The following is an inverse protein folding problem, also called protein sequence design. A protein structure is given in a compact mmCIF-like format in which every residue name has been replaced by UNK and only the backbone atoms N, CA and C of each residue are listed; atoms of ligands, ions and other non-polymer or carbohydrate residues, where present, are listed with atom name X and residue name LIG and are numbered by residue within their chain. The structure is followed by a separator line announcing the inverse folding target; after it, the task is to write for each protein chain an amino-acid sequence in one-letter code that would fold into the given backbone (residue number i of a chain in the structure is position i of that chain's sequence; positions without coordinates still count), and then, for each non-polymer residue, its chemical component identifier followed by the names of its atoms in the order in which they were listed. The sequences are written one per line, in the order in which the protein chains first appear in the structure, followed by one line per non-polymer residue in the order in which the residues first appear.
data_IF_770304894056
#
_entry.id   IF_770304894056
#
_cell.length_a   1.000
_cell.length_b   1.000
_cell.length_c   1.000
_cell.angle_alpha   90.00
_cell.angle_beta   90.00
_cell.angle_gamma   90.00
#
_symmetry.space_group_name_H-M   'P 1'
#
loop_
_entity.id
_entity.type
_entity.pdbx_description
1 polymer ?
#
# COMPACT_ATOMS: atom_id res chain seq x y z
N UNK A 1 -8.55 29.22 18.03
CA UNK A 1 -7.53 28.63 18.23
C UNK A 1 -7.25 28.14 16.50
N UNK A 2 -5.97 28.52 16.23
CA UNK A 2 -5.26 28.26 14.97
C UNK A 2 -4.77 27.16 14.95
N UNK A 3 -4.61 26.48 14.01
CA UNK A 3 -4.01 25.06 13.57
C UNK A 3 -2.76 24.91 14.58
N UNK A 4 -1.97 25.83 13.99
CA UNK A 4 -0.31 25.87 14.67
C UNK A 4 -0.18 25.79 15.77
N UNK A 5 -1.59 26.79 16.20
CA UNK A 5 -1.38 26.46 18.14
C UNK A 5 -1.70 25.62 18.78
N UNK A 6 -2.81 25.01 18.06
CA UNK A 6 -3.06 23.11 18.37
C UNK A 6 -1.94 22.36 18.69
N UNK A 7 -1.20 22.47 17.48
CA UNK A 7 -0.29 21.65 17.16
C UNK A 7 0.92 22.08 18.24
N UNK A 8 1.19 23.06 18.52
CA UNK A 8 2.35 23.71 19.53
C UNK A 8 1.85 23.24 21.24
N UNK A 9 0.91 23.34 21.36
CA UNK A 9 -0.10 23.26 22.49
C UNK A 9 0.09 21.34 22.64
N UNK A 10 0.23 20.58 21.76
CA UNK A 10 0.01 19.04 22.02
C UNK A 10 1.71 18.93 22.28
N UNK A 11 2.56 19.66 22.09
CA UNK A 11 4.08 19.25 22.20
C UNK A 11 4.43 19.78 23.56
N UNK A 12 5.63 19.04 24.07
CA UNK A 12 6.20 19.23 25.20
C UNK A 12 6.96 20.62 24.90
N UNK A 13 6.82 21.04 26.89
CA UNK A 13 7.30 22.84 26.47
C UNK A 13 8.67 22.99 25.91
N UNK A 14 9.83 22.12 26.44
CA UNK A 14 10.87 21.75 25.65
C UNK A 14 10.79 21.95 24.03
N UNK A 15 10.65 21.19 23.56
CA UNK A 15 9.44 21.20 21.94
C UNK A 15 9.39 22.77 21.31
N UNK A 16 8.25 23.01 22.49
CA UNK A 16 7.70 24.35 21.56
C UNK A 16 8.63 25.34 21.19
N UNK A 17 9.73 25.50 22.16
CA UNK A 17 10.62 26.63 22.20
C UNK A 17 11.43 26.01 20.97
N UNK A 18 11.40 25.21 20.22
CA UNK A 18 12.15 24.96 19.35
C UNK A 18 11.38 24.80 17.77
N UNK A 19 9.97 25.12 18.12
CA UNK A 19 9.32 24.94 16.69
C UNK A 19 8.12 25.91 17.00
N UNK A 20 8.61 26.71 17.84
CA UNK A 20 7.79 28.43 17.80
C UNK A 20 7.91 29.41 16.56
N UNK A 21 9.35 29.20 15.81
CA UNK A 21 9.43 29.67 14.69
C UNK A 21 8.71 30.18 13.27
N UNK A 22 8.41 28.68 13.37
CA UNK A 22 7.37 28.50 12.13
C UNK A 22 6.52 29.26 12.33
N UNK A 23 5.63 30.04 11.51
CA UNK A 23 4.90 30.56 11.59
C UNK A 23 3.52 30.93 11.13
N UNK A 24 3.72 29.75 10.24
CA UNK A 24 2.10 29.16 9.75
C UNK A 24 2.47 27.69 9.87
N UNK A 25 0.75 27.28 10.02
CA UNK A 25 0.25 25.97 10.36
C UNK A 25 1.04 24.50 9.40
N UNK A 26 1.24 24.98 8.51
CA UNK A 26 1.81 24.28 6.87
C UNK A 26 3.51 24.33 7.19
N UNK A 27 4.17 25.67 7.70
CA UNK A 27 5.71 25.29 7.39
C UNK A 27 6.16 24.64 9.32
N UNK A 28 5.07 24.93 9.97
CA UNK A 28 5.33 23.62 11.29
C UNK A 28 5.06 21.83 10.96
N UNK A 29 3.65 22.28 10.12
CA UNK A 29 3.90 20.58 9.51
C UNK A 29 4.67 20.00 8.70
N UNK A 30 5.57 20.81 7.93
CA UNK A 30 6.48 20.06 6.86
C UNK A 30 7.70 19.83 7.57
N UNK A 31 8.10 20.55 8.75
CA UNK A 31 9.15 20.22 9.48
C UNK A 31 8.76 19.48 10.59
N UNK A 32 7.66 19.04 11.18
CA UNK A 32 7.48 18.01 11.69
C UNK A 32 7.36 16.44 11.27
N UNK A 33 6.80 16.99 10.01
CA UNK A 33 7.37 15.86 9.52
C UNK A 33 8.12 15.14 8.86
N UNK A 34 9.15 15.99 8.42
CA UNK A 34 10.57 15.56 8.28
C UNK A 34 11.24 15.10 9.91
N UNK A 35 11.12 15.72 10.85
CA UNK A 35 11.70 15.22 12.19
C UNK A 35 11.06 14.06 13.04
N UNK A 36 9.87 13.74 12.32
CA UNK A 36 9.24 13.12 13.12
C UNK A 36 8.23 11.68 11.67
N UNK A 37 8.05 11.98 11.04
CA UNK A 37 7.74 11.17 9.69
C UNK A 37 8.43 9.88 9.30
N UNK A 38 9.38 10.02 9.18
CA UNK A 38 10.97 9.07 8.88
C UNK A 38 9.87 8.14 9.36
N UNK A 39 9.58 7.05 8.69
CA UNK A 39 9.32 5.78 9.19
C UNK A 39 10.84 4.88 9.50
N UNK A 40 10.52 3.66 10.90
CA UNK A 40 12.23 3.35 10.71
C UNK A 40 12.36 2.04 9.94
N UNK A 41 14.08 2.15 10.11
CA UNK A 41 14.36 0.66 8.87
C UNK A 41 13.64 -0.66 9.19
N UNK A 42 13.45 -0.87 10.78
CA UNK A 42 12.71 -2.05 11.57
C UNK A 42 11.31 -2.30 10.65
N UNK A 43 10.57 -1.08 10.91
CA UNK A 43 9.00 -0.90 10.94
C UNK A 43 8.80 -1.20 9.23
N UNK A 44 10.03 -0.74 8.60
CA UNK A 44 9.75 -0.42 7.02
C UNK A 44 9.72 -1.98 6.21
N UNK A 45 10.92 -2.96 6.70
CA UNK A 45 11.51 -4.45 6.78
C UNK A 45 10.18 -5.09 7.39
N UNK A 46 9.72 -4.68 8.36
CA UNK A 46 8.30 -5.35 8.43
C UNK A 46 7.20 -5.69 7.35
N UNK A 47 6.90 -4.49 7.30
CA UNK A 47 5.75 -4.04 5.99
C UNK A 47 5.91 -4.10 5.05
N UNK A 48 7.65 -4.54 4.46
CA UNK A 48 7.88 -4.90 2.91
C UNK A 48 7.99 -6.81 3.30
N UNK A 49 8.47 -6.61 4.13
CA UNK A 49 7.88 -8.73 4.65
C UNK A 49 6.64 -9.08 4.71
N UNK A 50 5.86 -8.38 5.03
CA UNK A 50 4.39 -8.91 5.16
C UNK A 50 3.37 -8.49 3.77
N UNK A 51 4.05 -7.94 2.91
CA UNK A 51 3.44 -7.40 1.63
C UNK A 51 4.07 -8.08 0.63
N UNK A 52 5.33 -9.03 0.48
CA UNK A 52 5.71 -10.17 -0.48
C UNK A 52 5.03 -11.38 0.10
N UNK A 53 4.94 -11.31 1.52
CA UNK A 53 4.50 -13.37 2.05
C UNK A 53 2.96 -13.04 2.10
N UNK A 54 2.15 -12.06 2.10
CA UNK A 54 0.61 -11.79 1.89
C UNK A 54 0.29 -12.87 0.56
N UNK A 55 -0.53 -13.87 1.13
CA UNK A 55 -1.14 -14.95 -0.36
C UNK A 55 -2.45 -14.58 -0.38
N UNK A 56 -3.41 -15.01 -1.02
CA UNK A 56 -4.79 -15.32 -1.19
C UNK A 56 -5.01 -15.86 -0.07
N UNK A 57 -6.15 -15.82 0.57
CA UNK A 57 -6.72 -16.53 1.62
C UNK A 57 -7.82 -17.28 1.44
N UNK A 58 -8.19 -18.53 1.34
CA UNK A 58 -9.49 -19.39 0.94
C UNK A 58 -10.73 -18.64 0.98
N UNK A 59 -10.47 -18.17 2.10
CA UNK A 59 -12.00 -17.25 2.87
C UNK A 59 -12.41 -16.36 1.86
N UNK A 60 -11.07 -15.33 1.18
CA UNK A 60 -11.06 -14.60 0.90
C UNK A 60 -11.72 -14.03 -0.08
N UNK A 61 -12.96 -13.52 -1.38
CA UNK A 61 -12.43 -13.09 -2.31
C UNK A 61 -11.54 -12.78 -2.92
N UNK A 62 -11.80 -12.64 -4.41
CA UNK A 62 -10.50 -12.00 -5.04
C UNK A 62 -10.51 -10.14 -4.92
N UNK A 63 -11.71 -9.76 -4.73
CA UNK A 63 -11.89 -7.96 -4.27
C UNK A 63 -11.51 -7.60 -3.10
N UNK A 64 -11.75 -8.70 -1.97
CA UNK A 64 -11.26 -8.80 -0.61
C UNK A 64 -9.76 -8.62 -0.29
N UNK A 65 -9.20 -9.80 -1.14
CA UNK A 65 -8.17 -9.70 -1.44
C UNK A 65 -6.94 -8.37 -2.36
N UNK A 66 -7.46 -8.13 -2.90
CA UNK A 66 -6.86 -6.64 -3.92
C UNK A 66 -7.03 -5.58 -2.82
N UNK A 67 -8.37 -5.59 -2.10
CA UNK A 67 -8.48 -4.61 -0.99
C UNK A 67 -7.23 -4.62 0.00
N UNK A 68 -6.57 -5.62 0.23
CA UNK A 68 -5.89 -5.78 1.53
C UNK A 68 -4.26 -5.59 0.67
N UNK A 69 -4.20 -5.92 -0.78
CA UNK A 69 -2.81 -5.67 -1.37
C UNK A 69 -3.01 -4.05 -1.26
N UNK A 70 -4.06 -3.24 -1.72
CA UNK A 70 -3.79 -1.78 -1.97
C UNK A 70 -3.26 -1.13 -0.80
N UNK A 71 -4.06 -1.77 0.28
CA UNK A 71 -3.54 -1.19 1.66
C UNK A 71 -2.76 -1.03 1.95
N UNK A 72 -1.54 -2.52 2.07
CA UNK A 72 -0.11 -2.93 2.01
C UNK A 72 0.33 -1.93 1.19
N UNK A 73 0.35 -1.04 -0.21
CA UNK A 73 0.67 -0.76 -1.25
C UNK A 73 1.34 0.65 -0.31
N UNK A 74 -0.21 1.15 0.03
CA UNK A 74 -0.40 2.59 0.57
C UNK A 74 0.37 2.48 1.83
N UNK A 75 0.17 1.60 3.23
CA UNK A 75 1.00 1.40 4.07
C UNK A 75 2.79 1.82 3.41
N UNK A 76 2.82 0.83 2.42
CA UNK A 76 4.69 1.21 1.72
C UNK A 76 4.89 2.53 1.47
N UNK A 77 3.79 2.88 0.35
CA UNK A 77 4.28 4.13 0.19
C UNK A 77 4.49 5.65 1.14
N UNK A 78 3.19 5.02 2.15
CA UNK A 78 3.63 6.07 3.39
C UNK A 78 4.52 5.81 4.42
N UNK A 79 5.43 4.81 4.54
CA UNK A 79 6.31 4.39 4.77
C UNK A 79 7.57 5.03 4.11
N UNK A 80 7.38 5.83 2.71
CA UNK A 80 8.96 6.07 2.18
C UNK A 80 9.37 5.12 1.45
N UNK A 81 8.34 4.10 1.02
CA UNK A 81 9.18 3.15 0.04
C UNK A 81 8.19 3.27 -1.47
N UNK A 82 9.33 3.55 -2.44
CA UNK A 82 9.09 3.58 -3.92
C UNK A 82 8.80 2.01 -4.54
N UNK A 83 7.57 1.88 -4.61
CA UNK A 83 7.23 0.72 -5.51
C UNK A 83 6.58 0.78 -6.83
N UNK A 84 7.46 0.60 -7.65
CA UNK A 84 7.33 0.96 -9.41
C UNK A 84 6.07 -0.34 -9.59
N UNK A 85 5.18 0.23 -10.77
CA UNK A 85 4.05 -0.32 -10.82
C UNK A 85 4.15 -1.89 -10.91
N UNK A 86 5.48 -2.34 -11.93
CA UNK A 86 5.96 -3.65 -12.33
C UNK A 86 6.27 -4.45 -10.74
N UNK A 87 6.78 -3.79 -10.25
CA UNK A 87 6.90 -4.45 -8.88
C UNK A 87 5.48 -4.81 -7.97
N UNK A 88 4.42 -3.82 -7.58
CA UNK A 88 3.55 -3.62 -7.31
C UNK A 88 2.15 -5.30 -7.70
N UNK A 89 2.37 -5.53 -9.21
CA UNK A 89 2.40 -6.08 -10.32
C UNK A 89 2.52 -7.81 -9.77
N UNK A 90 3.80 -7.91 -10.13
CA UNK A 90 5.03 -9.20 -9.74
C UNK A 90 4.03 -9.80 -8.65
N UNK A 91 4.28 -8.95 -6.84
CA UNK A 91 3.64 -9.27 -6.33
C UNK A 91 2.55 -9.63 -6.10
N UNK A 92 0.89 -8.91 -6.74
CA UNK A 92 0.36 -9.84 -6.70
C UNK A 92 0.14 -10.36 -6.97
N UNK A 93 0.61 -10.79 -8.36
CA UNK A 93 0.61 -12.22 -8.90
C UNK A 93 1.16 -13.13 -8.24
N UNK A 94 2.37 -13.39 -7.39
CA UNK A 94 2.70 -13.98 -6.94
C UNK A 94 2.20 -14.16 -5.31
N UNK A 95 1.11 -13.41 -4.92
CA UNK A 95 -0.04 -14.13 -4.25
C UNK A 95 -1.05 -14.89 -4.16
N UNK A 96 -1.25 -15.15 -5.82
CA UNK A 96 -1.93 -16.47 -5.79
C UNK A 96 -1.83 -17.63 -5.66
N UNK A 97 -2.39 -18.17 -5.50
CA UNK A 97 -2.52 -20.01 -5.19
C UNK A 97 -2.03 -20.17 -7.32
N UNK A 98 -0.52 -21.02 -7.06
CA UNK A 98 -0.13 -20.91 -8.64
C UNK A 98 -1.22 -22.18 -8.84
N UNK A 99 -1.39 -23.28 -8.36
CA UNK A 99 -2.55 -24.74 -8.73
C UNK A 99 -3.91 -24.26 -9.80
N UNK A 100 -4.55 -22.79 -9.33
CA UNK A 100 -5.70 -22.37 -9.37
C UNK A 100 -5.46 -20.85 -10.93
N UNK A 101 -4.54 -20.30 -11.01
CA UNK A 101 -3.89 -18.71 -11.19
C UNK A 101 -2.85 -19.04 -12.28
N UNK A 102 -1.89 -20.39 -12.41
CA UNK A 102 -0.80 -20.13 -13.04
C UNK A 102 -0.49 -19.85 -14.28
N UNK A 103 -2.02 -19.85 -14.98
CA UNK A 103 -2.09 -19.44 -16.27
C UNK A 103 -2.40 -18.12 -16.55
N UNK A 104 -3.41 -17.50 -15.43
CA UNK A 104 -3.28 -16.14 -15.40
C UNK A 104 -2.01 -15.36 -15.08
N UNK A 105 -1.44 -15.83 -14.10
CA UNK A 105 0.25 -15.07 -13.77
C UNK A 105 0.92 -15.04 -15.49
N UNK A 106 0.94 -16.20 -16.23
CA UNK A 106 1.54 -16.40 -17.26
C UNK A 106 1.49 -15.50 -18.48
N UNK A 107 -0.19 -15.20 -18.49
CA UNK A 107 -1.12 -14.49 -19.30
C UNK A 107 -0.69 -12.95 -19.24
N UNK A 108 -0.58 -12.57 -17.63
CA UNK A 108 -0.44 -11.24 -17.30
C UNK A 108 1.12 -10.72 -17.39
N UNK A 109 2.19 -11.59 -16.80
CA UNK A 109 3.51 -11.22 -17.34
C UNK A 109 4.21 -11.24 -18.45
N UNK A 110 3.50 -11.59 -20.00
CA UNK A 110 3.93 -11.70 -21.26
C UNK A 110 2.68 -10.35 -21.39
N UNK A 111 2.09 -9.20 -20.57
CA UNK A 111 1.48 -8.74 -21.48
C UNK A 111 2.03 -6.98 -21.21
N UNK A 112 2.56 -6.64 -22.12
CA UNK A 112 2.85 -5.01 -21.63
C UNK A 112 2.11 -4.29 -21.55
N UNK A 113 0.70 -4.25 -22.05
CA UNK A 113 -0.23 -3.49 -21.98
C UNK A 113 -0.97 -3.25 -20.24
N UNK A 114 -0.72 -4.27 -19.83
CA UNK A 114 -1.32 -4.82 -18.38
C UNK A 114 -0.22 -4.55 -17.37
N UNK A 115 0.00 -2.97 -16.83
CA UNK A 115 1.53 -2.36 -16.59
C UNK A 115 0.96 -2.04 -15.08
N UNK A 116 -0.16 -1.58 -14.71
CA UNK A 116 -0.44 -1.46 -13.21
C UNK A 116 -1.33 -2.15 -12.86
N UNK A 117 -1.75 -1.60 -11.29
CA UNK A 117 -1.80 -2.45 -10.21
C UNK A 117 -3.46 -2.40 -10.17
N UNK A 118 -3.99 -1.28 -10.72
CA UNK A 118 -5.39 -1.16 -11.53
C UNK A 118 -5.91 -1.74 -12.64
N UNK A 119 -5.14 -2.32 -13.94
CA UNK A 119 -5.40 -3.35 -14.88
C UNK A 119 -5.19 -4.41 -14.48
N UNK A 120 -4.04 -4.74 -13.29
CA UNK A 120 -3.93 -6.45 -13.28
C UNK A 120 -5.38 -6.63 -12.41
N UNK A 121 -5.54 -5.86 -11.73
CA UNK A 121 -6.62 -6.09 -10.28
C UNK A 121 -7.87 -5.99 -11.03
N UNK A 122 -7.92 -5.38 -12.18
CA UNK A 122 -9.46 -5.54 -13.00
C UNK A 122 -9.97 -6.82 -13.66
N UNK A 123 -8.35 -7.41 -14.09
CA UNK A 123 -8.27 -8.51 -15.00
C UNK A 123 -8.72 -9.60 -13.86
N UNK A 124 -8.39 -9.33 -12.99
CA UNK A 124 -8.03 -10.56 -11.63
C UNK A 124 -9.44 -10.71 -11.35
N UNK A 125 -10.45 -9.42 -10.79
CA UNK A 125 -12.04 -9.66 -10.91
C UNK A 125 -12.99 -10.32 -11.89
N UNK A 126 -12.38 -9.69 -13.44
CA UNK A 126 -13.17 -10.51 -14.46
C UNK A 126 -12.84 -12.07 -14.17
N UNK A 127 -11.75 -12.19 -14.19
CA UNK A 127 -11.26 -14.06 -13.87
C UNK A 127 -11.99 -14.65 -12.99
N UNK A 128 -11.81 -13.80 -11.91
CA UNK A 128 -12.83 -14.85 -10.58
C UNK A 128 -14.14 -14.45 -10.88
N UNK A 129 -14.81 -13.53 -11.65
CA UNK A 129 -16.42 -13.52 -11.85
C UNK A 129 -16.89 -14.97 -12.96
N UNK A 130 -15.93 -14.88 -14.14
CA UNK A 130 -15.94 -16.02 -14.77
C UNK A 130 -15.86 -17.36 -14.44
N UNK A 131 -14.83 -17.49 -13.07
CA UNK A 131 -14.72 -18.95 -12.71
C UNK A 131 -15.92 -18.87 -11.76
N UNK A 132 -16.46 -17.96 -10.83
CA UNK A 132 -18.17 -18.50 -10.19
C UNK A 132 -18.68 -18.71 -10.80
N UNK A 133 -19.04 -18.13 -12.09
CA UNK A 133 -20.21 -18.25 -12.99
C UNK A 133 -19.97 -20.15 -13.58
N UNK A 134 -19.05 -20.17 -14.20
CA UNK A 134 -18.80 -21.62 -14.38
C UNK A 134 -18.99 -23.18 -13.44
N UNK A 135 -18.56 -22.60 -12.18
CA UNK A 135 -19.02 -22.83 -10.59
C UNK A 135 -20.38 -23.46 -10.37
N UNK A 136 -21.67 -22.39 -11.19
CA UNK A 136 -22.50 -22.72 -10.67
C UNK A 136 -23.58 -23.39 -11.69
N UNK A 137 -22.91 -24.10 -12.70
CA UNK A 137 -23.90 -24.79 -13.41
C UNK A 137 -23.83 -25.92 -13.37
#
# INVERSE_FOLDING_TARGET
MSARFAMLSCMHDNLIREYEKYLTAKELWEVLKVAYGSTSATRLGALTFRFNQYVLDPKHSMIQHLDVMKDMIRELQNAGCELSDKQQDLVVLRSLPEQTWGHVELVLTHNEHINTFNSVASHLKLEADCRESERAQ
#
